data_IF_754626785998
#
_entry.id   IF_754626785998
#
_cell.length_a   1.000
_cell.length_b   1.000
_cell.length_c   1.000
_cell.angle_alpha   90.00
_cell.angle_beta   90.00
_cell.angle_gamma   90.00
#
_symmetry.space_group_name_H-M   'P 1'
#
loop_
_entity.id
_entity.type
_entity.pdbx_description
1 polymer ?
#
# COMPACT_ATOMS: atom_id res chain seq x y z
N UNK A 1 42.05 48.46 -9.74
CA UNK A 1 42.06 49.49 -8.48
C UNK A 1 41.13 48.72 -7.42
N UNK A 2 41.51 48.84 -5.99
CA UNK A 2 40.88 48.61 -4.98
C UNK A 2 39.52 49.37 -4.46
N UNK A 3 38.16 48.16 -4.80
CA UNK A 3 37.10 48.87 -4.11
C UNK A 3 37.30 49.43 -3.60
N UNK A 4 36.04 50.52 -3.54
CA UNK A 4 35.98 52.06 -2.47
C UNK A 4 34.58 51.54 -1.47
N UNK A 5 34.79 50.99 -0.41
CA UNK A 5 33.79 50.87 0.13
C UNK A 5 32.93 51.95 1.03
N UNK A 6 32.15 51.79 0.93
CA UNK A 6 31.00 52.65 1.64
C UNK A 6 30.78 51.91 3.27
N UNK A 7 30.76 53.30 4.74
CA UNK A 7 30.55 53.21 5.78
C UNK A 7 29.90 53.44 6.07
N UNK A 8 28.59 53.16 6.95
CA UNK A 8 27.59 53.83 8.11
C UNK A 8 27.68 53.49 9.69
N UNK A 9 27.54 54.65 10.43
CA UNK A 9 27.55 54.19 11.79
C UNK A 9 26.23 53.40 12.28
N UNK A 10 26.13 52.48 12.97
CA UNK A 10 24.96 51.56 13.31
C UNK A 10 25.49 50.74 14.26
N UNK A 11 24.49 51.30 15.71
CA UNK A 11 24.71 50.36 17.07
C UNK A 11 26.03 50.51 17.79
N UNK A 12 26.78 51.90 17.48
CA UNK A 12 27.91 52.05 18.03
C UNK A 12 28.91 51.49 17.15
N UNK A 13 29.13 50.74 15.92
CA UNK A 13 29.99 50.32 15.31
C UNK A 13 30.29 50.71 13.67
N UNK A 14 31.12 50.60 12.91
CA UNK A 14 31.15 51.30 11.49
C UNK A 14 30.78 49.94 10.32
N UNK A 15 29.97 49.83 9.87
CA UNK A 15 29.49 48.74 9.17
C UNK A 15 29.13 48.77 7.70
N UNK A 16 29.60 48.52 6.97
CA UNK A 16 29.51 48.18 5.50
C UNK A 16 28.07 48.06 4.70
N UNK A 17 27.93 49.60 4.02
CA UNK A 17 26.95 49.60 3.10
C UNK A 17 26.89 48.82 2.02
N UNK A 18 26.39 48.41 1.15
CA UNK A 18 26.36 47.47 0.78
C UNK A 18 25.14 48.57 -0.36
N UNK A 19 25.55 48.92 -1.34
CA UNK A 19 24.71 50.53 -2.51
C UNK A 19 24.40 50.17 -4.02
N UNK A 20 25.56 49.10 -4.21
CA UNK A 20 25.56 49.09 -5.37
C UNK A 20 26.05 47.85 -6.31
N UNK A 21 25.31 47.21 -7.16
CA UNK A 21 26.40 45.98 -7.81
C UNK A 21 27.64 46.08 -7.73
N UNK A 22 28.26 47.15 -7.84
CA UNK A 22 29.79 46.52 -8.08
C UNK A 22 30.15 46.30 -6.21
N UNK A 23 29.60 46.67 -5.13
CA UNK A 23 29.50 46.40 -3.95
C UNK A 23 29.49 44.58 -3.77
N UNK A 24 28.41 44.40 -4.38
CA UNK A 24 28.47 43.13 -4.35
C UNK A 24 28.99 41.76 -4.69
N UNK A 25 29.41 42.73 -6.22
CA UNK A 25 31.13 42.14 -7.20
C UNK A 25 32.45 42.03 -5.99
N UNK A 26 32.65 42.85 -5.48
CA UNK A 26 33.92 43.18 -4.49
C UNK A 26 33.39 42.11 -3.23
N UNK A 27 32.52 41.60 -3.29
CA UNK A 27 32.25 40.98 -1.74
C UNK A 27 33.36 40.48 -1.31
N UNK A 28 33.82 39.57 -1.64
CA UNK A 28 34.78 38.28 -2.12
C UNK A 28 36.14 38.75 -1.12
N UNK A 29 36.47 40.19 -1.46
CA UNK A 29 37.67 40.79 -1.45
C UNK A 29 37.20 41.61 0.40
N UNK A 30 35.96 41.89 1.03
CA UNK A 30 36.08 42.39 2.00
C UNK A 30 36.39 41.47 2.82
N UNK A 31 37.11 42.44 3.97
CA UNK A 31 37.94 41.34 5.38
C UNK A 31 36.73 41.48 6.15
N UNK A 32 36.60 40.23 6.30
CA UNK A 32 35.56 38.81 7.08
C UNK A 32 35.66 39.89 9.01
N UNK A 33 36.26 40.62 9.30
CA UNK A 33 36.39 41.45 10.33
C UNK A 33 34.87 42.45 10.37
N UNK A 34 35.19 43.27 9.42
CA UNK A 34 33.70 44.45 8.90
C UNK A 34 32.69 43.32 9.14
N UNK A 35 32.00 42.05 8.93
CA UNK A 35 31.24 41.15 8.72
C UNK A 35 30.08 41.65 9.78
N UNK A 36 28.66 41.39 10.69
CA UNK A 36 28.18 41.73 11.57
C UNK A 36 28.05 40.03 12.07
N UNK A 37 27.96 39.14 11.15
CA UNK A 37 28.25 37.97 11.70
C UNK A 37 28.61 37.14 10.39
N UNK A 38 29.68 35.89 10.98
CA UNK A 38 29.54 35.08 10.04
C UNK A 38 28.80 33.41 9.54
N UNK A 39 28.17 33.94 10.37
CA UNK A 39 26.71 32.56 9.87
C UNK A 39 25.71 33.27 10.62
N UNK A 40 24.57 32.73 9.53
CA UNK A 40 22.76 33.32 9.58
C UNK A 40 22.12 32.28 9.75
N UNK A 41 21.25 32.26 10.33
CA UNK A 41 20.41 30.87 10.89
C UNK A 41 18.72 31.10 9.37
N UNK A 42 18.97 29.50 8.43
CA UNK A 42 17.68 29.78 8.08
C UNK A 42 16.14 30.01 8.27
N UNK A 43 15.92 29.91 9.67
CA UNK A 43 14.95 30.03 10.24
C UNK A 43 14.92 30.89 11.51
N UNK A 44 13.66 31.82 11.86
CA UNK A 44 13.34 32.54 12.93
C UNK A 44 13.46 34.51 12.45
N UNK A 45 13.93 34.40 10.87
CA UNK A 45 14.36 35.87 10.34
C UNK A 45 13.51 35.99 9.73
N UNK A 46 13.08 37.66 9.42
CA UNK A 46 12.33 38.20 8.59
C UNK A 46 12.71 38.32 7.01
N UNK A 47 12.34 36.96 6.45
CA UNK A 47 13.30 36.93 5.31
C UNK A 47 12.71 35.96 4.34
N UNK A 48 12.42 35.85 3.19
CA UNK A 48 12.14 34.91 2.34
C UNK A 48 12.36 33.71 2.47
N UNK A 49 11.86 32.80 3.28
CA UNK A 49 12.63 31.46 3.74
C UNK A 49 13.61 30.24 2.48
N UNK A 50 11.94 30.59 1.13
CA UNK A 50 12.84 30.16 -0.20
C UNK A 50 14.10 30.53 -0.50
N UNK A 51 14.49 31.95 -0.38
CA UNK A 51 15.44 31.90 -1.00
C UNK A 51 16.75 31.79 0.24
N UNK A 52 16.33 31.69 1.30
CA UNK A 52 17.39 31.33 2.17
C UNK A 52 17.71 29.65 2.09
N UNK A 53 16.62 28.86 1.43
CA UNK A 53 17.27 27.30 1.11
C UNK A 53 17.93 26.87 0.17
N UNK A 54 17.44 28.20 -1.17
CA UNK A 54 18.67 28.03 -2.22
C UNK A 54 19.95 28.45 -1.94
N UNK A 55 20.11 29.07 -0.88
CA UNK A 55 21.96 30.13 -0.46
C UNK A 55 22.45 28.61 0.69
N UNK A 56 21.72 27.87 1.32
CA UNK A 56 22.45 27.20 2.16
C UNK A 56 22.52 25.79 1.80
N UNK A 57 23.51 25.39 0.94
CA UNK A 57 24.06 24.62 0.09
C UNK A 57 24.07 23.53 0.48
N UNK A 58 24.26 23.32 1.79
CA UNK A 58 24.93 21.82 2.62
C UNK A 58 23.84 21.42 3.49
N UNK A 59 22.18 22.24 3.71
CA UNK A 59 21.09 22.21 4.45
C UNK A 59 21.37 22.18 5.95
N UNK A 60 22.44 22.60 6.33
CA UNK A 60 22.74 22.46 7.66
C UNK A 60 22.00 23.93 8.43
N UNK A 61 21.11 24.44 7.66
CA UNK A 61 20.37 25.66 8.12
C UNK A 61 20.85 26.50 8.86
N UNK A 62 22.03 27.05 8.15
CA UNK A 62 23.06 28.30 8.73
C UNK A 62 23.79 28.41 7.03
N UNK A 63 23.65 29.88 6.40
CA UNK A 63 24.13 30.11 5.58
C UNK A 63 25.42 30.64 6.30
N UNK A 64 26.83 30.02 5.89
CA UNK A 64 27.69 30.57 6.46
C UNK A 64 28.50 31.42 4.97
N UNK A 65 29.86 32.29 5.35
CA UNK A 65 30.06 33.32 4.28
C UNK A 65 30.68 32.77 2.57
N UNK A 66 31.25 31.48 3.18
CA UNK A 66 31.25 30.99 1.87
C UNK A 66 30.23 30.68 0.81
N UNK A 67 29.46 30.50 1.03
CA UNK A 67 27.39 29.97 0.61
C UNK A 67 27.34 31.62 -0.10
N UNK A 68 27.03 32.53 1.40
CA UNK A 68 26.81 33.41 0.76
C UNK A 68 27.70 34.23 -1.18
N UNK A 69 28.90 34.02 -0.14
CA UNK A 69 29.79 34.77 -1.78
C UNK A 69 29.26 33.66 -3.00
N UNK A 70 29.30 32.52 -2.79
CA UNK A 70 29.15 31.60 -4.24
C UNK A 70 27.48 31.98 -4.38
N UNK A 71 26.77 32.29 -3.66
CA UNK A 71 25.01 32.55 -3.95
C UNK A 71 25.12 34.07 -5.05
N UNK A 72 26.17 35.25 -4.57
CA UNK A 72 26.08 36.44 -4.56
C UNK A 72 27.31 36.70 -5.97
N UNK A 73 28.35 35.53 -5.75
CA UNK A 73 29.26 35.48 -7.33
C UNK A 73 27.90 34.15 -8.66
N UNK A 74 27.77 34.15 -8.24
CA UNK A 74 26.55 33.33 -9.07
C UNK A 74 25.28 34.17 -9.72
N UNK A 75 24.58 34.90 -9.11
CA UNK A 75 23.77 35.59 -9.08
C UNK A 75 24.08 37.21 -10.23
N UNK A 76 25.61 37.37 -9.68
CA UNK A 76 26.02 39.13 -10.77
C UNK A 76 26.29 38.07 -12.07
N UNK A 77 26.74 37.38 -11.91
CA UNK A 77 27.29 36.34 -12.88
C UNK A 77 26.37 36.05 -14.49
N UNK A 78 24.94 35.84 -13.88
CA UNK A 78 24.07 35.30 -14.63
C UNK A 78 23.10 36.58 -15.22
N UNK A 79 23.65 37.78 -14.29
CA UNK A 79 22.94 39.18 -15.25
C UNK A 79 24.00 39.60 -15.82
N UNK A 80 23.43 40.96 -16.97
CA UNK A 80 24.44 42.06 -17.54
C UNK A 80 24.77 43.39 -17.03
N UNK A 81 24.26 43.41 -15.74
CA UNK A 81 24.02 44.55 -15.05
C UNK A 81 24.06 44.43 -13.62
N UNK A 82 25.27 44.21 -12.68
CA UNK A 82 24.72 43.52 -10.87
C UNK A 82 24.15 44.72 -10.78
N UNK A 83 23.73 46.04 -10.73
CA UNK A 83 22.74 47.17 -9.85
C UNK A 83 21.47 46.44 -10.41
N UNK A 84 20.89 45.38 -11.22
CA UNK A 84 19.82 45.13 -10.99
C UNK A 84 19.07 44.05 -9.74
N UNK A 85 20.16 43.62 -9.07
CA UNK A 85 19.70 43.29 -7.64
C UNK A 85 19.70 44.10 -6.63
N UNK A 86 20.00 45.68 -6.98
CA UNK A 86 20.24 46.32 -5.77
C UNK A 86 18.38 47.45 -5.82
N UNK A 87 17.47 47.44 -7.03
CA UNK A 87 16.73 47.74 -7.56
C UNK A 87 15.46 47.84 -6.45
N UNK A 88 16.00 46.71 -5.61
CA UNK A 88 13.66 45.84 -4.69
C UNK A 88 12.66 45.53 -6.12
N UNK A 89 12.95 45.45 -7.19
CA UNK A 89 12.00 45.22 -7.79
C UNK A 89 11.46 43.97 -8.13
N UNK A 90 10.11 43.73 -7.71
CA UNK A 90 9.53 42.07 -7.20
C UNK A 90 9.40 41.46 -8.62
N UNK A 91 10.14 41.55 -9.72
CA UNK A 91 10.25 40.35 -10.55
C UNK A 91 11.94 40.92 -11.64
N UNK A 92 12.21 39.84 -12.43
CA UNK A 92 13.65 40.21 -13.50
C UNK A 92 13.22 39.93 -14.92
N UNK A 93 13.74 41.58 -15.30
CA UNK A 93 13.64 41.66 -16.75
C UNK A 93 14.56 40.68 -17.41
N UNK A 94 13.95 39.99 -18.39
CA UNK A 94 14.50 38.57 -19.04
C UNK A 94 15.53 39.20 -19.93
N UNK A 95 15.67 40.78 -20.69
CA UNK A 95 16.53 41.04 -20.56
C UNK A 95 17.97 41.78 -20.09
N UNK A 96 17.66 41.68 -18.36
CA UNK A 96 18.69 41.78 -17.94
C UNK A 96 19.55 41.04 -17.80
N UNK A 97 19.25 39.54 -18.24
CA UNK A 97 19.95 38.12 -17.88
C UNK A 97 20.70 38.40 -19.05
N UNK A 98 21.79 37.56 -18.64
CA UNK A 98 23.31 37.65 -19.75
C UNK A 98 22.80 36.36 -20.27
N UNK A 99 23.67 36.77 -21.38
CA UNK A 99 23.91 35.99 -22.77
C UNK A 99 25.19 35.88 -22.74
N UNK A 100 26.55 35.52 -22.08
CA UNK A 100 27.71 35.25 -21.97
C UNK A 100 28.55 33.67 -22.05
N UNK A 101 27.23 33.23 -20.87
CA UNK A 101 27.89 32.02 -20.69
C UNK A 101 26.16 31.23 -20.99
N UNK A 102 26.80 29.54 -21.33
CA UNK A 102 25.50 28.63 -21.57
C UNK A 102 24.72 28.37 -20.45
N UNK A 103 24.63 28.64 -19.31
CA UNK A 103 23.99 28.67 -18.07
C UNK A 103 22.87 30.22 -18.22
N UNK A 104 23.73 30.93 -18.58
CA UNK A 104 22.57 32.00 -18.33
C UNK A 104 21.63 32.26 -19.87
N UNK A 105 22.16 31.82 -20.87
CA UNK A 105 21.05 31.43 -21.97
C UNK A 105 19.90 30.48 -21.35
N UNK A 106 20.33 29.23 -20.31
CA UNK A 106 19.94 28.09 -20.19
C UNK A 106 18.54 29.04 -19.14
N UNK A 107 19.04 30.15 -18.10
CA UNK A 107 18.35 30.60 -17.43
C UNK A 107 17.12 31.36 -18.19
N UNK A 108 17.42 32.36 -19.20
CA UNK A 108 16.91 32.90 -20.00
C UNK A 108 15.65 31.93 -20.63
N UNK A 109 16.01 31.05 -21.78
CA UNK A 109 15.60 29.87 -21.69
C UNK A 109 14.47 29.27 -20.83
N UNK A 110 14.77 29.03 -19.84
CA UNK A 110 13.62 28.42 -18.72
C UNK A 110 12.90 29.86 -17.99
N UNK A 111 12.89 30.72 -17.89
CA UNK A 111 12.33 31.98 -17.66
C UNK A 111 11.16 32.09 -18.44
N UNK A 112 11.57 31.80 -20.01
CA UNK A 112 10.60 32.45 -21.19
C UNK A 112 9.61 31.17 -21.21
N UNK A 113 10.24 29.95 -20.60
CA UNK A 113 9.12 28.80 -20.66
C UNK A 113 8.33 28.09 -19.77
N UNK A 114 8.91 28.83 -18.40
CA UNK A 114 7.86 29.07 -17.23
C UNK A 114 6.61 30.19 -17.82
N UNK A 115 6.99 31.23 -17.94
CA UNK A 115 5.94 32.15 -18.46
C UNK A 115 4.75 31.77 -18.95
N UNK A 116 5.64 31.00 -20.49
CA UNK A 116 4.57 30.02 -21.93
C UNK A 116 3.78 29.61 -21.17
N UNK A 117 3.85 28.63 -19.86
CA UNK A 117 3.73 27.57 -19.30
C UNK A 117 2.54 28.25 -18.21
N UNK A 118 2.24 29.57 -18.04
CA UNK A 118 1.61 30.53 -17.22
C UNK A 118 0.56 31.10 -18.39
N UNK A 119 1.02 30.92 -19.63
CA UNK A 119 0.22 31.62 -20.48
C UNK A 119 0.70 33.32 -20.81
N UNK A 120 1.70 33.34 -20.31
CA UNK A 120 2.27 34.98 -20.19
C UNK A 120 3.30 35.03 -21.18
N UNK A 121 3.06 34.37 -22.48
CA UNK A 121 4.29 34.60 -23.62
C UNK A 121 4.84 35.49 -24.19
N UNK A 122 4.32 36.79 -23.85
CA UNK A 122 4.38 37.69 -24.19
C UNK A 122 4.98 38.53 -23.34
N UNK A 123 4.91 38.14 -21.65
CA UNK A 123 5.53 38.97 -20.78
C UNK A 123 7.29 39.08 -21.18
N UNK A 124 7.71 40.42 -20.42
CA UNK A 124 9.34 40.46 -20.84
C UNK A 124 9.99 40.52 -19.30
N UNK A 125 9.24 40.03 -18.16
CA UNK A 125 10.02 40.13 -16.83
C UNK A 125 8.96 39.08 -16.10
N UNK A 126 10.29 38.14 -15.56
CA UNK A 126 9.59 36.79 -14.32
C UNK A 126 9.50 37.66 -12.95
N UNK A 127 8.37 37.26 -12.33
CA UNK A 127 8.17 37.78 -11.25
C UNK A 127 8.36 36.54 -9.93
N UNK A 128 8.59 36.78 -8.85
CA UNK A 128 9.29 35.52 -7.66
C UNK A 128 7.81 34.51 -7.78
N UNK A 129 6.34 35.53 -7.76
CA UNK A 129 5.14 34.56 -7.68
C UNK A 129 4.55 34.24 -9.22
N UNK A 130 5.21 34.35 -10.54
CA UNK A 130 5.41 33.61 -11.67
C UNK A 130 6.26 32.54 -11.57
N UNK A 131 7.63 32.36 -10.69
CA UNK A 131 8.42 31.21 -10.56
C UNK A 131 7.60 30.13 -9.56
N UNK A 132 7.20 30.73 -8.42
CA UNK A 132 6.55 29.93 -7.96
C UNK A 132 5.11 29.32 -8.48
N UNK A 133 4.25 29.93 -9.27
CA UNK A 133 3.05 29.77 -9.93
C UNK A 133 3.26 28.57 -11.44
N UNK A 134 4.41 28.73 -11.89
CA UNK A 134 4.71 27.83 -12.71
C UNK A 134 4.98 26.73 -12.62
N UNK A 135 6.14 26.68 -11.22
CA UNK A 135 6.74 25.60 -10.33
C UNK A 135 5.27 24.68 -10.25
N UNK A 136 4.55 25.34 -9.47
CA UNK A 136 3.17 24.59 -8.97
C UNK A 136 2.32 24.05 -10.29
N UNK A 137 2.26 24.73 -11.11
CA UNK A 137 1.63 24.14 -12.16
C UNK A 137 2.39 22.88 -13.07
N UNK A 138 4.08 22.83 -12.90
CA UNK A 138 4.59 22.01 -13.69
C UNK A 138 4.56 20.45 -12.34
N UNK A 139 4.19 20.76 -11.24
CA UNK A 139 3.98 19.52 -10.18
C UNK A 139 2.39 19.31 -10.81
N UNK A 140 1.95 20.01 -11.41
CA UNK A 140 0.45 19.36 -11.55
C UNK A 140 0.44 18.76 -12.84
N UNK A 141 1.83 19.01 -13.92
CA UNK A 141 1.41 18.03 -15.13
C UNK A 141 1.25 16.66 -15.38
N UNK A 142 0.68 16.11 -16.09
CA UNK A 142 0.48 14.39 -16.04
C UNK A 142 1.85 13.84 -16.07
N UNK A 143 3.12 14.50 -16.25
CA UNK A 143 4.02 13.76 -16.08
C UNK A 143 5.39 14.74 -16.41
N UNK A 144 5.24 14.49 -14.48
CA UNK A 144 6.20 15.88 -13.87
C UNK A 144 7.50 15.27 -13.90
N UNK A 145 7.31 13.88 -14.03
CA UNK A 145 8.99 13.23 -13.69
C UNK A 145 9.28 12.82 -12.46
N UNK A 146 8.13 12.87 -11.55
CA UNK A 146 8.51 11.92 -9.99
C UNK A 146 8.83 10.42 -10.26
N UNK A 147 8.10 9.92 -10.69
CA UNK A 147 7.51 8.35 -11.02
C UNK A 147 6.55 8.00 -10.23
N UNK A 148 5.83 8.90 -10.35
CA UNK A 148 4.35 8.71 -9.94
C UNK A 148 3.25 8.72 -10.97
N UNK A 149 2.66 7.77 -11.51
CA UNK A 149 1.59 7.99 -12.41
C UNK A 149 0.49 8.00 -11.91
N UNK A 150 -0.59 8.85 -11.95
CA UNK A 150 -1.88 9.30 -11.62
C UNK A 150 -2.72 8.10 -12.69
N UNK A 151 -3.52 7.67 -12.10
CA UNK A 151 -4.63 7.07 -13.31
C UNK A 151 -5.38 8.52 -14.05
N UNK A 152 -5.58 9.40 -13.75
CA UNK A 152 -5.55 10.55 -14.42
C UNK A 152 -5.09 11.03 -15.29
N UNK A 153 -3.95 10.54 -15.43
CA UNK A 153 -2.95 11.11 -16.55
C UNK A 153 -2.81 10.07 -17.32
N UNK A 154 -3.79 9.00 -17.80
CA UNK A 154 -3.26 8.02 -18.75
C UNK A 154 -4.56 8.01 -19.42
N UNK A 155 -4.48 8.64 -20.78
CA UNK A 155 -6.02 8.73 -21.52
C UNK A 155 -6.74 7.62 -21.79
N UNK A 156 -5.47 6.00 -22.37
CA UNK A 156 -6.70 4.74 -22.70
C UNK A 156 -7.10 4.45 -22.15
N UNK A 157 -8.21 4.37 -21.54
CA UNK A 157 -9.41 4.02 -21.01
C UNK A 157 -8.79 2.15 -20.69
N UNK A 158 -8.44 1.56 -21.54
CA UNK A 158 -8.36 -0.15 -20.80
C UNK A 158 -6.86 0.28 -19.82
N UNK A 159 -6.17 1.06 -19.91
CA UNK A 159 -4.57 1.10 -19.39
C UNK A 159 -4.94 1.63 -17.90
N UNK A 160 -6.24 2.68 -17.76
CA UNK A 160 -6.55 3.45 -16.78
C UNK A 160 -7.24 2.54 -15.93
N UNK A 161 -7.88 1.22 -16.17
CA UNK A 161 -8.51 0.62 -16.03
C UNK A 161 -7.90 -0.55 -15.19
N UNK A 162 -6.54 -0.95 -15.70
CA UNK A 162 -5.20 -1.68 -15.37
C UNK A 162 -4.98 -0.63 -14.28
N UNK A 163 -4.63 0.42 -14.45
CA UNK A 163 -3.64 1.34 -13.45
C UNK A 163 -5.00 1.64 -11.71
N UNK A 164 -6.48 1.73 -12.25
CA UNK A 164 -7.22 1.60 -10.90
C UNK A 164 -7.19 0.58 -10.20
N UNK A 165 -7.12 -0.85 -11.23
CA UNK A 165 -7.15 -2.06 -10.24
C UNK A 165 -5.68 -2.02 -9.66
N UNK A 166 -4.77 -1.53 -9.78
CA UNK A 166 -3.37 -1.80 -9.11
C UNK A 166 -3.41 -0.69 -8.01
N UNK A 167 -4.62 0.49 -8.30
CA UNK A 167 -4.30 1.04 -6.99
C UNK A 167 -5.38 0.90 -6.04
N UNK A 168 -6.52 0.28 -6.22
CA UNK A 168 -7.34 -0.80 -5.65
C UNK A 168 -6.52 -1.31 -4.71
N UNK A 169 -5.86 -2.43 -5.26
CA UNK A 169 -5.00 -3.54 -4.66
C UNK A 169 -3.59 -3.43 -3.72
N UNK A 170 -3.10 -1.64 -3.87
CA UNK A 170 -2.06 -1.17 -2.99
C UNK A 170 -2.54 -0.36 -1.64
N UNK A 171 -2.22 -1.22 -1.04
CA UNK A 171 -2.75 -0.81 0.45
C UNK A 171 -2.53 0.94 0.76
N UNK A 172 -0.79 1.38 0.70
CA UNK A 172 -0.64 2.81 0.42
C UNK A 172 -0.12 2.89 -0.63
N UNK A 173 -1.20 3.55 -1.71
CA UNK A 173 -0.24 4.43 -2.99
C UNK A 173 0.65 4.97 -2.57
N UNK A 174 1.50 5.36 -3.83
CA UNK A 174 2.52 6.49 -4.17
C UNK A 174 1.67 8.07 -3.92
N UNK A 175 1.80 8.71 -3.60
CA UNK A 175 1.23 10.08 -4.10
C UNK A 175 2.11 10.83 -4.73
N UNK A 176 1.35 11.54 -6.16
CA UNK A 176 1.98 12.04 -7.00
C UNK A 176 2.33 13.70 -6.52
N UNK A 177 3.09 14.44 -7.23
CA UNK A 177 3.42 16.09 -6.40
C UNK A 177 2.35 16.41 -6.55
N UNK A 178 1.27 16.39 -7.64
CA UNK A 178 -0.39 16.81 -7.77
C UNK A 178 -0.97 17.19 -6.70
N UNK A 179 -0.55 15.64 -5.68
CA UNK A 179 -1.49 15.17 -4.79
C UNK A 179 -2.48 13.94 -5.44
N UNK A 180 -2.24 13.78 -6.11
CA UNK A 180 -3.11 11.67 -6.56
C UNK A 180 -2.50 11.60 -6.07
N UNK A 181 -3.31 9.98 -5.45
CA UNK A 181 -3.13 8.68 -5.63
C UNK A 181 -2.11 8.41 -7.25
N UNK A 182 -0.99 7.62 -7.08
CA UNK A 182 -0.55 6.70 -8.22
C UNK A 182 -0.05 5.77 -8.03
N UNK A 183 0.89 5.27 -9.26
CA UNK A 183 1.35 3.51 -9.13
C UNK A 183 2.64 3.95 -9.50
N UNK A 184 3.54 3.18 -9.02
CA UNK A 184 5.04 3.20 -9.37
C UNK A 184 5.53 1.79 -10.04
N UNK A 185 6.48 1.88 -10.86
CA UNK A 185 7.06 0.64 -11.22
C UNK A 185 7.22 -0.75 -10.68
N UNK A 186 7.12 -0.43 -9.05
CA UNK A 186 7.38 -1.17 -8.12
C UNK A 186 6.15 -1.66 -7.33
N UNK A 187 4.93 -0.91 -7.67
CA UNK A 187 3.79 -1.29 -7.53
C UNK A 187 2.92 -2.03 -8.36
N UNK A 188 2.88 -1.43 -9.65
CA UNK A 188 2.69 -2.32 -10.80
C UNK A 188 3.66 -3.81 -10.82
N UNK A 189 4.87 -3.72 -10.27
CA UNK A 189 5.96 -5.49 -10.32
C UNK A 189 4.98 -6.35 -9.52
N UNK A 190 4.62 -5.50 -8.39
CA UNK A 190 4.36 -6.56 -6.86
C UNK A 190 2.82 -6.92 -7.88
N UNK A 191 1.76 -5.81 -7.94
CA UNK A 191 0.77 -6.14 -8.55
C UNK A 191 0.21 -7.36 -9.59
N UNK A 192 1.73 -7.41 -10.61
CA UNK A 192 1.51 -8.73 -11.51
C UNK A 192 2.29 -10.00 -10.88
N UNK A 193 2.82 -9.77 -9.40
CA UNK A 193 3.48 -10.73 -9.05
C UNK A 193 2.10 -11.37 -8.44
N UNK A 194 1.26 -10.54 -7.52
CA UNK A 194 -0.06 -11.15 -7.06
C UNK A 194 -1.14 -11.92 -7.85
N UNK A 195 -1.16 -11.12 -9.01
CA UNK A 195 -1.97 -11.58 -10.04
C UNK A 195 -1.45 -12.68 -10.85
N UNK A 196 -0.77 -13.35 -11.18
CA UNK A 196 0.12 -14.84 -11.47
C UNK A 196 -0.11 -15.30 -10.48
N UNK A 197 0.10 -15.26 -9.22
CA UNK A 197 0.36 -16.56 -7.94
C UNK A 197 -1.16 -16.29 -8.09
N UNK A 198 -2.18 -15.59 -7.80
CA UNK A 198 -3.64 -15.60 -7.82
C UNK A 198 -4.39 -16.74 -9.04
N UNK A 199 -3.98 -15.92 -10.02
CA UNK A 199 -4.17 -16.89 -11.14
C UNK A 199 -4.01 -18.32 -11.25
N UNK A 200 -2.52 -18.89 -11.10
CA UNK A 200 -2.05 -19.79 -10.46
C UNK A 200 -2.79 -20.68 -9.57
N UNK A 201 -3.14 -20.00 -8.66
CA UNK A 201 -3.98 -20.78 -7.31
C UNK A 201 -5.31 -20.89 -7.91
N UNK A 202 -5.56 -20.55 -9.22
CA UNK A 202 -7.18 -20.33 -9.36
C UNK A 202 -7.12 -21.76 -10.10
N UNK A 203 -6.32 -21.97 -10.96
CA UNK A 203 -6.12 -23.10 -12.16
C UNK A 203 -5.85 -23.96 -11.76
N UNK A 204 -5.20 -23.95 -10.62
CA UNK A 204 -4.98 -25.13 -9.75
C UNK A 204 -6.18 -25.72 -8.73
N UNK A 205 -7.33 -24.98 -8.86
CA UNK A 205 -8.43 -25.39 -8.20
C UNK A 205 -9.19 -25.76 -9.21
N UNK A 206 -9.10 -25.90 -10.23
CA UNK A 206 -9.91 -26.65 -11.34
C UNK A 206 -9.11 -28.37 -11.48
N UNK A 207 -8.28 -28.55 -10.71
CA UNK A 207 -8.11 -29.79 -10.70
C UNK A 207 -9.13 -31.31 -10.47
N UNK A 208 -8.53 -32.18 -11.04
CA UNK A 208 -9.70 -33.29 -10.20
C UNK A 208 -9.43 -33.72 -9.09
N UNK A 209 -8.00 -33.57 -8.40
CA UNK A 209 -7.77 -33.88 -6.66
C UNK A 209 -8.40 -32.84 -5.97
N UNK A 210 -8.39 -31.58 -6.36
CA UNK A 210 -8.54 -30.43 -5.70
C UNK A 210 -10.15 -30.32 -5.50
N UNK A 211 -10.90 -30.99 -6.77
CA UNK A 211 -12.87 -30.96 -6.89
C UNK A 211 -13.14 -32.58 -7.08
N UNK A 212 -12.68 -33.06 -5.25
CA UNK A 212 -13.02 -34.49 -5.64
C UNK A 212 -14.77 -34.61 -5.56
N UNK A 213 -15.53 -34.05 -5.65
CA UNK A 213 -17.40 -33.64 -6.19
C UNK A 213 -17.59 -33.29 -6.89
N UNK A 214 -16.44 -32.38 -8.23
CA UNK A 214 -16.71 -31.46 -9.08
C UNK A 214 -17.33 -30.23 -8.57
N UNK A 215 -18.53 -29.94 -8.89
CA UNK A 215 -19.21 -28.35 -8.86
C UNK A 215 -19.72 -28.58 -7.07
N UNK A 216 -19.75 -29.55 -6.72
CA UNK A 216 -20.67 -29.67 -5.11
C UNK A 216 -19.23 -29.84 -4.02
N UNK A 217 -18.03 -29.93 -4.58
CA UNK A 217 -16.83 -30.02 -3.81
C UNK A 217 -17.31 -28.95 -2.64
N UNK A 218 -17.38 -27.76 -2.69
CA UNK A 218 -17.33 -26.60 -2.00
C UNK A 218 -18.07 -26.72 -0.77
N UNK A 219 -19.72 -27.10 -1.58
CA UNK A 219 -21.05 -27.46 -0.68
C UNK A 219 -20.61 -28.64 0.66
N UNK A 220 -20.12 -29.79 -0.17
CA UNK A 220 -19.40 -31.04 0.36
C UNK A 220 -18.27 -30.69 1.60
N UNK A 221 -17.65 -29.83 1.49
CA UNK A 221 -16.35 -29.72 2.04
C UNK A 221 -16.84 -28.85 3.15
N UNK A 222 -17.55 -27.80 3.26
CA UNK A 222 -18.62 -27.16 4.17
C UNK A 222 -19.26 -28.26 5.53
N UNK A 223 -20.14 -29.32 4.48
CA UNK A 223 -20.78 -30.12 5.73
C UNK A 223 -19.45 -30.60 6.11
N UNK A 224 -18.62 -31.35 5.79
CA UNK A 224 -17.80 -32.29 6.43
C UNK A 224 -16.97 -31.19 7.70
N UNK A 225 -16.35 -29.80 6.92
CA UNK A 225 -15.47 -29.17 7.88
C UNK A 225 -16.78 -29.03 9.54
N UNK A 226 -18.11 -29.08 8.98
CA UNK A 226 -18.77 -28.83 10.08
C UNK A 226 -19.03 -30.13 11.28
N UNK A 227 -18.56 -30.84 10.91
CA UNK A 227 -18.92 -32.19 11.71
C UNK A 227 -17.19 -32.86 11.71
N UNK A 228 -16.35 -32.13 11.30
CA UNK A 228 -15.37 -32.87 11.77
C UNK A 228 -14.45 -33.08 12.98
N UNK A 229 -14.81 -32.15 13.89
CA UNK A 229 -14.94 -31.75 15.27
C UNK A 229 -15.21 -33.14 16.19
N UNK A 230 -16.46 -33.07 15.70
CA UNK A 230 -17.11 -34.06 16.43
C UNK A 230 -17.14 -35.44 15.96
N UNK A 231 -16.87 -36.11 14.60
CA UNK A 231 -17.06 -37.40 14.42
C UNK A 231 -15.24 -37.64 14.96
N UNK A 232 -14.22 -36.80 14.93
CA UNK A 232 -12.96 -37.16 15.59
C UNK A 232 -13.11 -37.74 16.97
N UNK A 233 -13.82 -36.58 17.91
CA UNK A 233 -14.01 -36.76 19.31
C UNK A 233 -14.71 -38.03 19.38
N UNK A 234 -16.14 -38.07 18.62
CA UNK A 234 -16.63 -39.90 18.57
C UNK A 234 -15.73 -40.32 18.81
N UNK A 235 -14.97 -40.93 17.40
CA UNK A 235 -14.04 -41.80 17.46
C UNK A 235 -12.83 -42.21 18.64
N UNK A 236 -12.46 -40.56 18.94
CA UNK A 236 -11.57 -40.30 20.22
C UNK A 236 -12.15 -41.07 21.40
N UNK A 237 -13.48 -40.72 21.96
CA UNK A 237 -14.29 -41.13 22.96
C UNK A 237 -14.64 -42.39 22.88
N UNK A 238 -14.55 -43.49 21.74
CA UNK A 238 -14.85 -44.96 21.45
C UNK A 238 -13.37 -45.46 21.79
N UNK A 239 -12.30 -45.23 21.42
CA UNK A 239 -11.02 -45.65 21.31
C UNK A 239 -10.95 -45.72 22.99
N UNK A 240 -10.65 -44.09 24.00
CA UNK A 240 -11.04 -44.32 25.25
C UNK A 240 -11.64 -45.53 25.95
N UNK A 241 -13.07 -45.53 25.83
CA UNK A 241 -13.96 -46.48 26.13
C UNK A 241 -13.52 -47.74 25.82
N UNK A 242 -13.08 -48.11 24.84
CA UNK A 242 -12.56 -49.54 24.32
C UNK A 242 -10.73 -49.72 24.87
N UNK A 243 -10.62 -48.86 25.41
CA UNK A 243 -9.14 -48.67 26.26
C UNK A 243 -9.47 -49.24 27.90
N UNK A 244 -10.53 -48.62 28.52
CA UNK A 244 -10.83 -48.85 29.79
C UNK A 244 -12.46 -48.26 30.03
N UNK A 245 -13.10 -49.37 30.32
CA UNK A 245 -14.58 -49.89 30.49
C UNK A 245 -14.73 -48.60 31.42
N UNK A 246 -14.30 -48.20 32.49
CA UNK A 246 -14.27 -47.48 33.05
C UNK A 246 -14.69 -46.03 32.82
N UNK A 247 -14.26 -45.41 31.65
CA UNK A 247 -14.39 -44.74 31.13
C UNK A 247 -15.89 -44.34 30.13
N UNK A 248 -16.34 -45.37 29.78
CA UNK A 248 -17.71 -45.31 29.40
C UNK A 248 -18.54 -44.55 29.92
N UNK A 249 -19.23 -44.17 30.97
CA UNK A 249 -19.64 -42.86 31.85
C UNK A 249 -19.37 -41.99 31.29
N UNK A 250 -17.71 -41.84 31.53
CA UNK A 250 -17.64 -40.71 31.57
C UNK A 250 -17.22 -39.90 30.18
N UNK A 251 -17.02 -40.58 29.25
CA UNK A 251 -17.54 -40.24 27.76
C UNK A 251 -18.57 -39.81 27.32
N UNK A 252 -19.77 -40.67 27.93
CA UNK A 252 -21.12 -40.83 27.16
C UNK A 252 -21.99 -38.99 28.01
N UNK A 253 -21.33 -38.61 28.99
CA UNK A 253 -21.91 -37.24 30.01
C UNK A 253 -22.89 -38.45 30.77
N UNK A 254 -22.11 -38.21 32.36
CA UNK A 254 -22.78 -38.10 33.51
C UNK A 254 -23.95 -38.39 33.94
N UNK A 255 -24.91 -39.31 34.36
CA UNK A 255 -26.51 -38.75 35.07
C UNK A 255 -26.82 -37.64 35.11
N UNK A 256 -25.37 -37.05 36.33
CA UNK A 256 -26.09 -35.60 36.57
C UNK A 256 -26.51 -34.52 35.28
N UNK A 257 -25.47 -35.12 34.54
CA UNK A 257 -25.55 -33.79 33.57
C UNK A 257 -27.27 -33.71 32.94
N UNK A 258 -27.38 -34.95 32.22
CA UNK A 258 -29.00 -35.48 32.05
C UNK A 258 -29.87 -34.62 33.23
N UNK A 259 -29.84 -35.64 34.49
CA UNK A 259 -30.41 -34.66 35.36
C UNK A 259 -30.61 -33.23 35.47
N UNK A 260 -29.65 -32.32 35.15
CA UNK A 260 -29.51 -31.01 35.18
C UNK A 260 -29.99 -30.00 33.97
N UNK A 261 -30.28 -31.14 33.33
CA UNK A 261 -30.90 -30.90 31.60
C UNK A 261 -31.92 -31.13 31.65
N UNK A 262 -32.63 -32.04 32.36
CA UNK A 262 -33.93 -32.55 32.62
C UNK A 262 -34.87 -31.24 33.68
N UNK A 263 -34.27 -30.94 34.64
CA UNK A 263 -34.68 -29.73 35.71
C UNK A 263 -34.94 -28.53 35.03
N UNK A 264 -34.09 -28.04 33.62
CA UNK A 264 -34.72 -26.81 33.56
C UNK A 264 -36.07 -27.54 32.51
N UNK A 265 -37.05 -26.56 32.30
CA UNK A 265 -38.60 -27.10 31.47
C UNK A 265 -38.08 -27.51 30.26
N UNK A 266 -38.75 -29.11 30.30
CA UNK A 266 -38.40 -29.60 28.72
C UNK A 266 -38.34 -29.05 27.33
N UNK A 267 -37.89 -28.16 26.90
CA UNK A 267 -37.23 -27.37 25.48
C UNK A 267 -35.89 -27.49 26.29
N UNK A 268 -35.56 -28.97 26.26
CA UNK A 268 -34.24 -29.25 25.56
C UNK A 268 -33.65 -28.23 24.19
N UNK A 269 -32.83 -27.38 24.59
CA UNK A 269 -32.79 -25.95 23.81
C UNK A 269 -31.66 -26.63 22.94
N UNK A 270 -31.25 -26.98 21.46
CA UNK A 270 -30.32 -27.83 20.89
C UNK A 270 -28.94 -27.58 21.65
N UNK A 271 -28.58 -26.04 21.93
CA UNK A 271 -27.62 -25.73 22.37
C UNK A 271 -26.74 -26.24 23.46
N UNK A 272 -27.71 -26.44 24.55
CA UNK A 272 -27.76 -27.56 25.66
C UNK A 272 -27.07 -29.41 25.35
N UNK A 273 -27.70 -30.16 24.50
CA UNK A 273 -26.81 -31.27 23.84
C UNK A 273 -25.67 -31.17 22.57
N UNK A 274 -25.77 -30.10 22.29
CA UNK A 274 -24.81 -29.80 21.24
C UNK A 274 -23.22 -30.17 21.79
N UNK A 275 -23.06 -29.89 23.15
CA UNK A 275 -22.06 -30.59 23.58
C UNK A 275 -21.70 -32.33 23.96
N UNK A 276 -22.95 -32.37 23.86
CA UNK A 276 -22.75 -34.29 23.81
C UNK A 276 -22.18 -35.25 23.04
N UNK A 277 -21.60 -36.11 22.91
CA UNK A 277 -21.35 -36.75 21.04
C UNK A 277 -22.13 -37.04 20.42
N UNK A 278 -21.94 -37.43 18.91
CA UNK A 278 -23.30 -36.97 18.16
C UNK A 278 -23.56 -38.17 18.01
N UNK A 279 -23.98 -39.64 18.72
CA UNK A 279 -24.44 -40.35 18.81
C UNK A 279 -23.46 -40.88 20.54
N UNK A 280 -24.62 -41.81 20.87
CA UNK A 280 -24.22 -42.92 21.89
C UNK A 280 -22.95 -43.74 21.85
N UNK A 281 -21.80 -43.38 22.46
CA UNK A 281 -20.38 -43.53 22.69
C UNK A 281 -20.18 -45.22 22.90
N UNK A 282 -20.33 -46.57 21.98
CA UNK A 282 -19.75 -47.29 22.29
C UNK A 282 -19.06 -48.09 21.64
N UNK A 283 -17.70 -48.90 22.43
CA UNK A 283 -16.40 -49.11 21.85
C UNK A 283 -16.37 -49.92 20.56
N UNK A 284 -15.63 -50.05 20.07
CA UNK A 284 -15.28 -50.33 18.48
C UNK A 284 -16.79 -50.41 17.63
N UNK A 285 -17.55 -49.15 17.78
CA UNK A 285 -18.91 -49.44 17.19
C UNK A 285 -18.67 -47.93 15.60
N UNK A 286 -19.72 -48.52 14.90
CA UNK A 286 -19.43 -47.50 14.00
C UNK A 286 -20.55 -46.48 14.59
N UNK A 287 -20.05 -44.93 13.62
CA UNK A 287 -20.82 -44.02 14.27
C UNK A 287 -22.58 -44.00 13.15
N UNK A 288 -23.42 -44.14 14.07
CA UNK A 288 -25.00 -43.96 13.00
C UNK A 288 -25.01 -42.66 12.75
N UNK A 289 -25.21 -42.85 11.22
CA UNK A 289 -25.79 -41.38 10.84
C UNK A 289 -27.09 -41.35 10.45
N UNK A 290 -28.07 -42.03 11.07
CA UNK A 290 -29.75 -41.79 10.72
C UNK A 290 -30.37 -41.94 11.79
N UNK A 291 -30.41 -43.62 12.93
CA UNK A 291 -30.67 -43.29 14.16
C UNK A 291 -29.94 -43.50 15.48
N UNK A 292 -30.49 -42.57 16.21
CA UNK A 292 -29.37 -42.37 17.33
C UNK A 292 -28.28 -41.21 17.49
N UNK A 293 -28.66 -40.17 16.67
CA UNK A 293 -28.16 -38.83 16.52
C UNK A 293 -28.34 -38.49 17.63
N UNK A 294 -27.68 -37.34 17.65
CA UNK A 294 -27.76 -36.06 18.46
C UNK A 294 -29.08 -35.26 17.81
N UNK A 295 -29.78 -34.58 18.68
CA UNK A 295 -30.70 -33.88 18.27
C UNK A 295 -30.22 -32.75 17.53
N UNK A 296 -29.21 -31.67 17.83
CA UNK A 296 -28.61 -30.81 17.83
C UNK A 296 -28.05 -31.00 16.28
N UNK A 297 -27.48 -32.08 16.51
CA UNK A 297 -26.39 -32.25 14.98
C UNK A 297 -27.28 -32.77 14.09
N UNK A 298 -28.86 -33.36 14.03
CA UNK A 298 -29.22 -34.15 12.80
C UNK A 298 -29.09 -33.12 11.60
N UNK A 299 -29.44 -32.54 11.32
CA UNK A 299 -29.68 -31.56 10.58
C UNK A 299 -28.30 -31.41 9.74
N UNK A 300 -27.55 -31.76 10.42
CA UNK A 300 -25.28 -31.52 10.01
C UNK A 300 -25.21 -32.60 9.59
N UNK A 301 -25.84 -33.45 10.55
CA UNK A 301 -25.20 -35.19 10.05
C UNK A 301 -26.23 -35.40 8.98
N UNK A 302 -27.89 -35.16 8.34
CA UNK A 302 -28.04 -35.30 7.23
C UNK A 302 -27.55 -34.60 5.92
N UNK A 303 -26.93 -33.74 6.41
CA UNK A 303 -26.01 -32.76 4.94
C UNK A 303 -24.66 -33.19 4.72
N UNK A 304 -24.10 -33.75 5.83
CA UNK A 304 -22.73 -34.49 5.85
C UNK A 304 -23.10 -36.21 4.97
N UNK A 305 -24.05 -36.61 5.50
CA UNK A 305 -24.34 -38.02 4.72
C UNK A 305 -24.78 -37.63 3.28
N UNK A 306 -25.74 -36.92 3.21
CA UNK A 306 -26.26 -36.49 1.17
C UNK A 306 -25.05 -36.03 0.48
N UNK A 307 -24.34 -34.82 1.17
CA UNK A 307 -23.39 -34.28 0.19
C UNK A 307 -22.26 -35.01 0.37
N UNK A 308 -21.34 -35.25 1.58
CA UNK A 308 -20.30 -35.86 2.06
C UNK A 308 -20.10 -37.62 1.73
N UNK A 309 -20.75 -38.46 2.53
CA UNK A 309 -20.58 -39.63 2.74
C UNK A 309 -21.37 -40.60 1.52
N UNK A 310 -22.80 -40.41 1.35
CA UNK A 310 -23.20 -40.96 0.35
C UNK A 310 -22.32 -40.48 -0.87
N UNK A 311 -21.61 -39.42 -1.39
CA UNK A 311 -20.91 -39.39 -3.01
C UNK A 311 -19.43 -40.31 -2.63
N UNK A 312 -18.67 -40.34 -1.66
CA UNK A 312 -17.64 -40.81 -1.43
C UNK A 312 -17.80 -42.44 -1.14
N UNK A 313 -18.51 -42.70 0.10
CA UNK A 313 -18.49 -44.08 0.71
C UNK A 313 -19.51 -44.83 -0.24
N UNK A 314 -20.52 -44.18 -1.23
CA UNK A 314 -21.88 -44.82 -1.27
C UNK A 314 -23.38 -44.75 -0.28
N UNK A 315 -24.17 -45.51 -0.27
CA UNK A 315 -25.06 -45.54 0.29
C UNK A 315 -24.87 -45.83 1.85
N UNK A 316 -24.59 -45.30 2.68
CA UNK A 316 -24.61 -45.85 3.91
C UNK A 316 -24.93 -45.38 5.32
N UNK A 317 -25.69 -45.71 6.25
CA UNK A 317 -26.63 -45.63 7.37
C UNK A 317 -25.27 -45.25 8.74
N UNK A 318 -24.59 -45.48 8.57
CA UNK A 318 -22.96 -45.85 9.64
C UNK A 318 -22.13 -45.55 9.06
N UNK A 319 -20.65 -45.07 9.98
CA UNK A 319 -19.47 -44.32 9.43
C UNK A 319 -18.74 -45.12 10.25
N UNK A 320 -17.54 -46.16 9.66
CA UNK A 320 -16.56 -46.59 10.75
C UNK A 320 -14.99 -45.33 10.38
N UNK A 321 -14.31 -45.59 11.23
CA UNK A 321 -13.39 -45.10 11.58
C UNK A 321 -12.49 -45.50 10.38
N UNK A 322 -12.25 -46.13 9.43
CA UNK A 322 -11.63 -46.26 8.30
C UNK A 322 -11.98 -45.69 7.34
N UNK A 323 -13.63 -45.65 7.16
CA UNK A 323 -14.71 -45.13 6.19
C UNK A 323 -14.52 -43.40 6.30
N UNK A 324 -14.51 -42.70 7.87
CA UNK A 324 -13.82 -42.11 8.10
C UNK A 324 -12.81 -40.69 7.73
N UNK A 325 -11.84 -42.24 7.49
CA UNK A 325 -10.29 -42.22 7.26
C UNK A 325 -10.15 -41.58 5.87
N UNK A 326 -10.94 -42.41 4.80
CA UNK A 326 -11.15 -41.85 3.83
C UNK A 326 -11.79 -41.13 2.85
N UNK A 327 -12.82 -40.34 3.82
CA UNK A 327 -13.39 -39.08 3.31
C UNK A 327 -12.30 -38.13 4.03
N UNK A 328 -11.43 -37.70 5.05
CA UNK A 328 -10.54 -37.32 5.83
C UNK A 328 -9.60 -36.97 4.38
N UNK A 329 -8.81 -37.85 3.49
CA UNK A 329 -8.36 -38.03 2.81
C UNK A 329 -8.74 -37.63 1.00
N UNK A 330 -9.81 -37.59 0.91
CA UNK A 330 -10.71 -37.45 -0.30
C UNK A 330 -10.53 -35.99 -0.20
N UNK A 331 -10.53 -34.98 1.06
CA UNK A 331 -10.83 -33.72 1.09
C UNK A 331 -9.32 -33.42 0.92
N UNK A 332 -8.20 -33.75 1.30
CA UNK A 332 -6.99 -33.43 1.81
C UNK A 332 -6.13 -32.46 0.81
N UNK A 333 -6.45 -33.13 -0.61
CA UNK A 333 -5.79 -32.02 -1.92
C UNK A 333 -6.63 -30.56 -1.87
N UNK A 334 -8.28 -30.48 -1.51
CA UNK A 334 -8.46 -29.29 -1.34
C UNK A 334 -8.26 -28.37 -0.42
N UNK A 335 -8.04 -29.06 0.63
CA UNK A 335 -7.72 -28.66 2.25
C UNK A 335 -6.19 -28.06 1.93
N UNK A 336 -5.46 -28.65 1.11
CA UNK A 336 -4.22 -27.84 0.77
C UNK A 336 -4.08 -27.26 0.16
N UNK A 337 -4.73 -27.14 -1.01
CA UNK A 337 -5.56 -26.05 -2.39
C UNK A 337 -5.42 -24.60 -1.55
N UNK A 338 -6.86 -24.90 -0.72
CA UNK A 338 -7.69 -23.32 -0.26
C UNK A 338 -5.97 -23.09 0.98
N UNK A 339 -5.46 -24.22 1.75
CA UNK A 339 -4.33 -23.17 2.39
C UNK A 339 -2.94 -22.80 1.95
N UNK A 340 -3.05 -22.92 0.22
CA UNK A 340 -1.85 -22.79 -0.01
C UNK A 340 -2.33 -21.59 -1.09
N UNK A 341 -3.84 -20.40 -0.60
CA UNK A 341 -3.67 -19.25 -1.36
C UNK A 341 -2.82 -17.88 -1.56
N UNK A 342 -2.93 -17.58 -2.77
CA UNK A 342 -1.58 -16.50 -2.83
C UNK A 342 -2.68 -15.45 -3.86
N UNK A 343 -1.75 -14.48 -3.40
CA UNK A 343 -2.42 -12.96 -4.22
C UNK A 343 -3.59 -12.69 -3.41
N UNK A 344 -3.15 -12.28 -2.56
CA UNK A 344 -4.78 -11.86 -1.77
C UNK A 344 -4.93 -10.27 -1.92
N UNK A 345 -4.39 -9.75 -1.85
CA UNK A 345 -4.43 -7.96 -2.65
C UNK A 345 -5.35 -8.00 -3.56
N UNK A 346 -5.08 -8.92 -4.89
CA UNK A 346 -6.08 -8.73 -5.82
C UNK A 346 -7.65 -9.36 -6.19
N UNK A 347 -7.15 -10.75 -5.02
CA UNK A 347 -8.33 -11.13 -5.08
C UNK A 347 -10.09 -10.81 -5.37
N UNK A 348 -10.18 -9.39 -4.05
CA UNK A 348 -11.20 -8.37 -4.94
C UNK A 348 -11.86 -8.34 -6.22
N UNK A 349 -10.41 -8.06 -7.28
CA UNK A 349 -10.57 -7.68 -9.04
C UNK A 349 -11.65 -9.17 -8.85
N UNK A 350 -11.83 -10.15 -8.45
CA UNK A 350 -12.77 -11.20 -9.02
C UNK A 350 -11.82 -12.27 -9.88
N UNK A 351 -12.05 -13.54 -10.40
CA UNK A 351 -11.29 -14.94 -11.06
C UNK A 351 -11.47 -14.25 -12.10
N UNK A 352 -12.51 -13.70 -12.91
CA UNK A 352 -12.16 -13.87 -14.50
C UNK A 352 -10.84 -12.22 -14.50
N UNK A 353 -11.59 -11.16 -13.97
CA UNK A 353 -10.55 -10.09 -14.02
C UNK A 353 -8.84 -10.42 -13.89
N UNK A 354 -8.81 -11.32 -12.55
CA UNK A 354 -7.19 -11.82 -12.49
C UNK A 354 -6.99 -12.63 -13.87
N UNK A 355 -7.86 -13.77 -14.53
CA UNK A 355 -7.34 -14.45 -15.52
C UNK A 355 -7.02 -13.46 -16.87
N UNK A 356 -7.60 -12.30 -16.67
CA UNK A 356 -7.51 -11.90 -18.00
C UNK A 356 -6.28 -10.49 -17.61
N UNK A 357 -6.07 -10.41 -16.99
CA UNK A 357 -4.74 -9.59 -16.86
C UNK A 357 -3.33 -10.67 -16.39
N UNK A 358 -3.34 -11.96 -15.99
CA UNK A 358 -2.52 -12.77 -16.03
C UNK A 358 -2.01 -13.51 -17.65
N UNK A 359 -3.37 -13.54 -18.74
CA UNK A 359 -3.30 -14.07 -19.66
C UNK A 359 -2.91 -12.61 -21.04
N UNK A 360 -3.12 -11.75 -20.73
CA UNK A 360 -2.97 -10.63 -21.90
C UNK A 360 -1.70 -9.63 -21.42
N UNK A 361 -1.67 -8.67 -22.50
CA UNK A 361 -0.14 -7.78 -22.76
C UNK A 361 -0.29 -5.98 -21.58
N UNK A 362 -1.43 -6.32 -20.83
CA UNK A 362 -1.55 -5.34 -19.56
C UNK A 362 -0.39 -4.91 -19.11
N UNK A 363 0.62 -5.98 -18.95
CA UNK A 363 1.96 -6.05 -18.34
C UNK A 363 2.76 -4.87 -19.28
N UNK A 364 2.99 -5.18 -19.91
CA UNK A 364 3.78 -4.31 -20.88
C UNK A 364 2.83 -3.30 -21.31
N UNK A 365 1.94 -2.96 -21.08
CA UNK A 365 1.69 -1.65 -21.99
C UNK A 365 1.32 -0.36 -20.67
N UNK A 366 1.67 -1.05 -19.18
CA UNK A 366 1.83 -0.62 -18.14
C UNK A 366 3.72 -0.18 -17.87
#
# INVERSE_FOLDING_TARGET
MSHTWKFVRAGGFDQVELTSGADLEALADLDQKLWVALACPTVGIEFDARTLELVDADGDKRIRVPELLSAVKWACSMLKDSDTLMESADGLELDAIASSSDEAKLLKKTAKSLLKSLGKADATELSVEDATAARAAFEKEHFNGDGVVPAASVEDEAVKAALLDVLACTETPAVDKSGDPGVTMDSIAAFFTDVAAHAEWIAKGDGEAERPLGDDTTAAHAAFTALRAKIEDYFARARVAAYDPRALAAVNGEEKQYLELAAKDLEISAAEVERLPLALVVPDQPLPLVKGVNPAWTARVDAFRDKVAKPILGETETLSEDAWRKVVDRFAAHEAWLAGKAGASVEKLGADRVKELAGGDMREKL
#
